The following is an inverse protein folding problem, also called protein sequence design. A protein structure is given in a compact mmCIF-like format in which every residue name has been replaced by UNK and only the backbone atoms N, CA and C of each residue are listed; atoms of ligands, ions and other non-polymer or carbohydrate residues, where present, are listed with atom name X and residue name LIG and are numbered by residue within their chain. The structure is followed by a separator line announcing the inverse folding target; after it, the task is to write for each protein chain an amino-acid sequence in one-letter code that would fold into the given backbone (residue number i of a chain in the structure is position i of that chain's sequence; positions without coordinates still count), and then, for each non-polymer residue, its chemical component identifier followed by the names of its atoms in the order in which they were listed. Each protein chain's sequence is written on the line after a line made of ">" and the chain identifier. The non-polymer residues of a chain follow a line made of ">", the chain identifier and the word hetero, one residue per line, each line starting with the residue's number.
data_IF_025990548725
#
_entry.id   IF_025990548725
#
_cell.length_a   1.000
_cell.length_b   1.000
_cell.length_c   1.000
_cell.angle_alpha   90.00
_cell.angle_beta   90.00
_cell.angle_gamma   90.00
#
_symmetry.space_group_name_H-M   'P 1'
#
loop_
_entity.id
_entity.type
_entity.pdbx_description
1 polymer ?
#
# COMPACT_ATOMS: atom_id res chain seq x y z
N UNK A 1 61.60 17.14 22.52
CA UNK A 1 61.99 17.11 24.52
C UNK A 1 60.33 17.38 24.40
N UNK A 2 60.08 16.65 25.95
CA UNK A 2 59.01 16.98 26.74
C UNK A 2 57.94 17.09 25.69
N UNK A 3 56.98 15.97 26.47
CA UNK A 3 55.32 15.21 27.36
C UNK A 3 54.63 16.63 27.31
N UNK A 4 53.51 16.30 27.71
CA UNK A 4 52.98 14.87 28.19
C UNK A 4 51.27 14.76 27.36
N UNK A 5 51.00 13.53 27.48
CA UNK A 5 49.66 12.65 27.22
C UNK A 5 48.65 12.96 28.30
N UNK A 6 47.72 13.70 28.14
CA UNK A 6 46.25 13.34 28.89
C UNK A 6 44.69 13.01 27.76
N UNK A 7 44.69 11.51 28.55
CA UNK A 7 43.59 11.57 27.35
C UNK A 7 42.14 11.82 28.62
N UNK A 8 41.38 12.57 27.61
CA UNK A 8 40.07 12.80 28.10
C UNK A 8 39.15 11.88 27.43
N UNK A 9 38.78 10.79 27.85
CA UNK A 9 37.47 9.58 27.56
C UNK A 9 36.33 10.52 27.60
N UNK A 10 35.79 11.39 27.10
CA UNK A 10 34.46 11.64 26.94
C UNK A 10 33.70 10.19 26.51
N UNK A 11 33.09 9.52 27.07
CA UNK A 11 31.93 8.43 27.35
C UNK A 11 30.89 8.96 26.33
N UNK A 12 30.84 8.98 25.01
CA UNK A 12 29.21 9.03 24.35
C UNK A 12 28.64 8.28 25.13
N UNK A 13 27.61 8.99 26.43
CA UNK A 13 26.40 8.02 26.75
C UNK A 13 25.11 8.02 25.82
N UNK A 14 25.34 6.62 24.68
CA UNK A 14 24.02 6.86 23.82
C UNK A 14 23.07 6.62 24.21
N UNK A 15 22.18 7.83 25.22
CA UNK A 15 20.93 7.77 25.51
C UNK A 15 20.12 6.97 24.45
N UNK A 16 19.97 5.88 24.62
CA UNK A 16 19.29 5.29 23.46
C UNK A 16 17.85 5.90 23.59
N UNK A 17 17.44 6.44 22.61
CA UNK A 17 16.25 6.96 22.64
C UNK A 17 15.37 6.14 22.55
N UNK A 18 14.07 5.68 23.50
CA UNK A 18 12.97 4.87 23.71
C UNK A 18 12.39 5.34 22.42
N UNK A 19 12.11 3.91 22.29
CA UNK A 19 11.52 3.64 20.45
C UNK A 19 10.01 3.56 21.23
N UNK A 20 9.18 4.72 21.51
CA UNK A 20 8.18 4.81 21.39
C UNK A 20 7.25 4.02 20.79
N UNK A 21 6.60 3.29 21.15
CA UNK A 21 5.89 2.05 20.46
C UNK A 21 4.61 3.05 19.65
N UNK A 22 4.72 3.18 18.50
CA UNK A 22 4.28 4.52 17.10
C UNK A 22 2.30 3.45 17.63
N UNK A 23 1.32 3.99 18.26
CA UNK A 23 0.40 2.99 18.52
C UNK A 23 -0.29 3.10 16.83
N UNK A 24 -0.44 1.80 16.43
CA UNK A 24 -1.03 2.00 14.81
C UNK A 24 -2.25 2.45 14.46
N UNK A 25 -2.23 3.01 13.61
CA UNK A 25 -3.02 3.50 13.19
C UNK A 25 -4.68 3.40 13.19
N UNK A 26 -5.82 3.62 14.11
CA UNK A 26 -7.08 3.22 14.35
C UNK A 26 -7.65 2.74 12.87
N UNK A 27 -7.08 3.25 11.60
CA UNK A 27 -7.68 2.58 10.62
C UNK A 27 -6.33 2.10 9.82
N UNK A 28 -5.83 1.24 9.53
CA UNK A 28 -4.49 0.86 8.94
C UNK A 28 -5.00 0.95 6.91
N UNK A 29 -4.33 1.89 6.57
CA UNK A 29 -4.25 1.91 5.19
C UNK A 29 -3.13 1.87 4.19
N UNK A 30 -2.90 1.10 3.42
CA UNK A 30 -1.75 1.31 2.08
C UNK A 30 -1.94 1.72 1.23
N UNK A 31 -0.91 2.01 0.34
CA UNK A 31 -1.41 2.62 -0.99
C UNK A 31 -0.95 1.67 -2.18
N UNK A 32 -2.00 1.85 -2.92
CA UNK A 32 -1.78 0.66 -4.10
C UNK A 32 -1.20 1.08 -5.29
N UNK A 33 0.40 1.11 -5.43
CA UNK A 33 1.01 1.55 -7.12
C UNK A 33 0.40 1.44 -7.85
N UNK A 34 0.31 1.68 -9.04
CA UNK A 34 0.13 1.30 -10.17
C UNK A 34 0.30 1.52 -11.75
N UNK A 35 1.69 2.98 -11.48
CA UNK A 35 1.98 3.66 -12.79
C UNK A 35 3.12 2.84 -13.48
N UNK A 36 3.11 1.73 -13.09
CA UNK A 36 4.18 0.94 -14.03
C UNK A 36 2.87 -0.67 -14.82
N UNK A 37 1.51 -0.02 -14.95
CA UNK A 37 0.35 -0.89 -15.21
C UNK A 37 0.30 -0.13 -16.28
N UNK A 38 0.10 -0.51 -17.85
CA UNK A 38 -0.94 -0.18 -18.80
C UNK A 38 -2.32 -0.78 -17.80
N UNK A 39 -3.32 0.25 -17.83
CA UNK A 39 -4.26 0.05 -17.20
C UNK A 39 -5.57 -0.32 -18.44
N UNK A 40 -4.85 0.15 -19.52
CA UNK A 40 -5.86 0.64 -20.98
C UNK A 40 -5.60 -1.24 -21.49
N UNK A 41 -5.40 -1.75 -21.00
CA UNK A 41 -5.30 -3.28 -20.89
C UNK A 41 -5.67 -4.48 -20.37
N UNK A 42 -6.70 -5.43 -20.64
CA UNK A 42 -7.08 -6.41 -19.79
C UNK A 42 -6.48 -7.25 -18.80
N UNK A 43 -4.51 -7.33 -19.07
CA UNK A 43 -3.86 -7.77 -18.34
C UNK A 43 -3.63 -7.02 -17.24
N UNK A 44 -3.13 -5.68 -17.39
CA UNK A 44 -2.91 -4.55 -16.65
C UNK A 44 -4.15 -4.50 -15.77
N UNK A 45 -5.29 -4.24 -16.12
CA UNK A 45 -6.59 -4.09 -15.57
C UNK A 45 -6.50 -5.57 -14.23
N UNK A 46 -6.53 -6.44 -14.54
CA UNK A 46 -6.16 -7.82 -13.69
C UNK A 46 -4.87 -7.69 -12.93
N UNK A 47 -4.01 -7.07 -13.27
CA UNK A 47 -2.33 -7.11 -12.45
C UNK A 47 -3.08 -6.06 -11.25
N UNK A 48 -3.28 -5.20 -11.16
CA UNK A 48 -3.98 -4.03 -10.22
C UNK A 48 -5.32 -4.69 -9.50
N UNK A 49 -5.80 -5.30 -9.97
CA UNK A 49 -6.97 -6.45 -8.96
C UNK A 49 -6.06 -7.22 -8.00
N UNK A 50 -4.94 -8.10 -8.50
CA UNK A 50 -4.55 -8.86 -7.65
C UNK A 50 -3.46 -8.01 -6.64
N UNK A 51 -3.34 -6.55 -7.01
CA UNK A 51 -2.27 -5.49 -6.04
C UNK A 51 -3.29 -5.03 -4.74
N UNK A 52 -4.35 -5.03 -5.48
CA UNK A 52 -5.61 -4.65 -4.50
C UNK A 52 -5.50 -5.88 -3.30
N UNK A 53 -6.21 -6.80 -4.15
CA UNK A 53 -6.09 -7.73 -3.02
C UNK A 53 -5.25 -7.93 -1.93
N UNK A 54 -3.83 -8.37 -2.17
CA UNK A 54 -2.88 -7.85 -1.50
C UNK A 54 -2.99 -6.73 -0.40
N UNK A 55 -3.02 -6.13 -0.87
CA UNK A 55 -3.20 -4.55 -0.06
C UNK A 55 -4.81 -4.66 0.87
N UNK A 56 -5.53 -5.42 0.83
CA UNK A 56 -7.00 -5.81 1.21
C UNK A 56 -6.36 -7.14 2.45
N UNK A 57 -5.73 -7.96 2.00
CA UNK A 57 -5.21 -8.83 2.70
C UNK A 57 -4.26 -8.27 3.87
N UNK A 58 -3.04 -7.61 3.43
CA UNK A 58 -2.66 -6.84 4.51
C UNK A 58 -3.12 -5.79 5.51
N UNK A 59 -4.26 -4.98 5.14
CA UNK A 59 -5.21 -4.25 5.87
C UNK A 59 -5.79 -5.11 7.04
N UNK A 60 -6.73 -5.92 6.47
CA UNK A 60 -7.37 -6.58 7.47
C UNK A 60 -6.92 -7.73 7.65
N UNK A 61 -5.68 -8.31 7.88
CA UNK A 61 -5.00 -9.28 8.69
C UNK A 61 -5.17 -10.58 8.91
N UNK A 62 -5.40 -11.16 9.80
CA UNK A 62 -5.32 -12.78 9.96
C UNK A 62 -5.83 -12.77 11.16
N UNK A 63 -7.20 -13.78 11.34
CA UNK A 63 -7.41 -14.27 13.23
C UNK A 63 -6.68 -15.56 13.14
N UNK A 64 -6.53 -15.95 14.33
CA UNK A 64 -5.68 -17.07 15.16
C UNK A 64 -7.31 -18.24 14.71
N UNK A 65 -6.48 -19.55 14.67
CA UNK A 65 -7.10 -20.55 14.15
C UNK A 65 -8.65 -20.98 14.80
N UNK A 66 -8.29 -20.94 16.17
CA UNK A 66 -9.88 -21.34 16.65
C UNK A 66 -10.35 -20.06 16.97
N UNK A 67 -10.38 -18.71 16.38
CA UNK A 67 -11.24 -18.01 16.98
C UNK A 67 -11.63 -17.75 15.16
N UNK A 68 -13.56 -18.34 15.71
CA UNK A 68 -14.41 -18.53 14.59
C UNK A 68 -14.99 -17.18 14.42
N UNK A 69 -14.89 -16.11 15.59
CA UNK A 69 -15.50 -15.06 15.44
C UNK A 69 -14.68 -13.82 14.89
N UNK A 70 -13.60 -13.84 15.35
CA UNK A 70 -12.58 -12.90 14.62
C UNK A 70 -12.29 -13.55 12.22
N UNK A 71 -12.44 -14.98 12.68
CA UNK A 71 -12.38 -15.51 11.28
C UNK A 71 -13.54 -14.57 10.40
N UNK A 72 -14.69 -14.78 10.88
CA UNK A 72 -15.68 -14.13 10.41
C UNK A 72 -15.32 -12.69 9.67
N UNK A 73 -14.92 -11.87 11.04
CA UNK A 73 -14.83 -10.02 11.10
C UNK A 73 -13.64 -10.37 9.59
N UNK A 74 -12.57 -10.83 9.79
CA UNK A 74 -11.65 -10.85 8.86
C UNK A 74 -12.22 -11.20 7.22
N UNK A 75 -13.65 -12.01 7.08
CA UNK A 75 -13.61 -12.33 6.11
C UNK A 75 -15.17 -10.90 5.71
N UNK A 76 -15.92 -10.35 6.33
CA UNK A 76 -15.98 -8.96 6.43
C UNK A 76 -15.47 -7.81 5.83
N UNK A 77 -14.28 -7.85 6.62
CA UNK A 77 -13.42 -7.08 6.24
C UNK A 77 -12.82 -7.37 5.18
N UNK A 78 -12.40 -7.94 4.69
CA UNK A 78 -12.19 -7.93 3.59
C UNK A 78 -12.72 -7.70 2.21
N UNK A 79 -14.31 -8.29 2.60
CA UNK A 79 -15.18 -8.24 1.25
C UNK A 79 -15.77 -6.25 1.24
N UNK A 80 -15.56 -5.91 2.84
CA UNK A 80 -16.13 -4.16 2.44
C UNK A 80 -14.71 -3.37 2.35
N UNK A 81 -13.66 -4.06 2.24
CA UNK A 81 -12.15 -2.83 1.93
C UNK A 81 -12.30 -3.42 0.12
N UNK A 82 -12.19 -4.42 0.17
CA UNK A 82 -12.53 -4.95 -1.32
C UNK A 82 -13.43 -3.96 -2.11
N UNK A 83 -14.63 -3.52 -1.74
CA UNK A 83 -16.13 -3.04 -2.36
C UNK A 83 -15.32 -1.71 -2.44
N UNK A 84 -15.06 -1.28 -1.49
CA UNK A 84 -14.42 -0.02 -1.30
C UNK A 84 -12.96 0.31 -2.75
N UNK A 85 -12.49 -0.21 -2.50
CA UNK A 85 -10.92 -0.30 -3.33
C UNK A 85 -11.47 -0.49 -4.46
N UNK A 86 -12.21 -1.44 -4.96
CA UNK A 86 -13.08 -1.22 -6.32
C UNK A 86 -13.37 -0.47 -6.64
N UNK A 87 -14.68 0.39 -6.09
CA UNK A 87 -15.00 1.37 -6.68
C UNK A 87 -14.07 2.90 -7.51
N UNK A 88 -12.32 2.53 -6.08
CA UNK A 88 -11.36 3.81 -6.55
C UNK A 88 -10.50 3.41 -7.69
N UNK A 89 -10.43 2.10 -7.87
CA UNK A 89 -9.71 1.38 -9.30
C UNK A 89 -10.66 1.42 -10.41
N UNK A 90 -12.01 1.09 -10.36
CA UNK A 90 -12.17 1.57 -11.47
C UNK A 90 -12.51 3.31 -12.12
N UNK A 91 -12.46 4.31 -11.27
CA UNK A 91 -11.97 5.24 -11.59
C UNK A 91 -10.67 5.57 -12.38
N UNK A 92 -9.71 4.88 -11.51
CA UNK A 92 -8.38 4.98 -12.08
C UNK A 92 -8.16 4.50 -13.56
N UNK A 93 -9.01 3.16 -13.46
CA UNK A 93 -8.83 2.47 -14.96
C UNK A 93 -9.92 3.26 -16.15
N UNK A 94 -10.99 3.44 -15.45
CA UNK A 94 -11.51 4.57 -17.02
C UNK A 94 -10.69 6.20 -17.01
N UNK A 95 -9.78 6.70 -16.39
CA UNK A 95 -9.45 7.91 -16.41
C UNK A 95 -8.00 7.27 -17.36
N UNK A 96 -7.42 6.39 -17.48
CA UNK A 96 -6.07 5.70 -18.06
C UNK A 96 -6.79 5.64 -19.59
N UNK A 97 -7.88 5.10 -19.81
CA UNK A 97 -8.79 4.93 -21.57
C UNK A 97 -9.14 6.43 -21.84
N UNK A 98 -8.89 7.48 -20.87
CA UNK A 98 -9.70 9.24 -21.58
C UNK A 98 -8.31 9.05 -22.46
N UNK A 99 -6.87 8.89 -22.10
CA UNK A 99 -5.54 9.44 -23.24
C UNK A 99 -6.09 9.42 -24.36
N UNK A 100 -6.67 7.98 -24.67
CA UNK A 100 -6.63 7.22 -26.26
C UNK A 100 -6.96 8.47 -27.32
N UNK A 101 -6.20 8.94 -27.94
CA UNK A 101 -6.79 9.69 -28.90
C UNK A 101 -7.71 9.26 -29.59
N UNK A 102 -9.06 10.76 -29.97
CA UNK A 102 -9.88 10.38 -30.73
C UNK A 102 -9.39 10.34 -31.73
N UNK A 103 -9.88 9.03 -33.12
CA UNK A 103 -9.59 8.67 -34.69
C UNK A 103 -10.68 9.41 -35.29
N UNK A 104 -10.57 10.12 -35.88
CA UNK A 104 -11.57 10.43 -37.18
C UNK A 104 -10.82 10.16 -38.58
N UNK A 105 -11.95 9.31 -39.13
CA UNK A 105 -11.72 9.08 -40.42
C UNK A 105 -12.88 9.96 -41.16
N UNK A 106 -12.32 10.17 -42.56
CA UNK A 106 -13.75 10.65 -43.53
C UNK A 106 -14.61 9.92 -43.92
N UNK A 107 -15.39 10.54 -43.92
CA UNK A 107 -17.25 9.57 -44.19
C UNK A 107 -17.19 9.25 -45.99
N UNK A 108 -16.01 10.05 -46.54
CA UNK A 108 -16.28 9.94 -48.30
C UNK A 108 -14.31 9.24 -48.46
N UNK A 109 -14.20 8.86 -49.42
CA UNK A 109 -13.41 7.85 -50.06
C UNK A 109 -12.68 8.95 -51.15
#
# INVERSE_FOLDING_TARGET
>A
MQKLLILAALAAVSIGQPVSAQTAPANPSVAVAHRDLDLRTEAGTKALDRRIWRAVVEVCGTAPDFDIAGKNDVRQCRRDTKRVASVQADVVVANASRGEPIQVSSIRN
#
